data_IF_394520760482
#
_entry.id   IF_394520760482
#
_cell.length_a   1.000
_cell.length_b   1.000
_cell.length_c   1.000
_cell.angle_alpha   90.00
_cell.angle_beta   90.00
_cell.angle_gamma   90.00
#
_symmetry.space_group_name_H-M   'P 1'
#
loop_
_entity.id
_entity.type
_entity.pdbx_description
1 polymer ?
#
# COMPACT_ATOMS: atom_id res chain seq x y z
N UNK A 1 -5.63 14.45 -12.49
CA UNK A 1 -4.83 15.62 -11.72
C UNK A 1 -4.86 15.15 -10.37
N UNK A 2 -3.68 15.05 -10.30
CA UNK A 2 -2.64 15.16 -8.82
C UNK A 2 -3.02 15.72 -7.69
N UNK A 3 -3.38 14.98 -6.44
CA UNK A 3 -3.21 16.44 -4.93
C UNK A 3 -3.03 15.57 -4.25
N UNK A 4 -2.54 16.52 -2.89
CA UNK A 4 -2.13 14.90 -1.57
C UNK A 4 -3.23 14.89 -1.30
N UNK A 5 -2.86 13.73 -0.33
CA UNK A 5 -3.81 13.50 0.65
C UNK A 5 -3.81 14.55 1.59
N UNK A 6 -5.00 14.49 2.59
CA UNK A 6 -5.24 15.27 3.78
C UNK A 6 -4.29 14.88 4.72
N UNK A 7 -3.93 15.63 5.71
CA UNK A 7 -3.19 15.39 7.23
C UNK A 7 -3.43 14.00 7.99
N UNK A 8 -4.99 14.16 8.10
CA UNK A 8 -5.39 12.51 8.68
C UNK A 8 -4.77 11.46 8.40
N UNK A 9 -4.67 10.94 6.71
CA UNK A 9 -3.70 10.12 6.16
C UNK A 9 -2.91 10.17 6.37
N UNK A 10 -2.04 11.17 6.22
CA UNK A 10 -0.54 10.71 6.32
C UNK A 10 -0.28 10.43 7.94
N UNK A 11 -0.66 11.07 9.03
CA UNK A 11 -0.82 10.47 10.11
C UNK A 11 -0.63 9.08 10.53
N UNK A 12 -2.09 8.61 9.77
CA UNK A 12 -2.52 7.61 9.96
C UNK A 12 -1.53 6.37 9.35
N UNK A 13 -0.82 6.65 8.00
CA UNK A 13 0.19 6.14 7.43
C UNK A 13 1.64 6.16 8.95
N UNK A 14 2.42 7.60 9.04
CA UNK A 14 3.27 7.59 10.10
C UNK A 14 3.20 6.88 11.28
N UNK A 15 1.55 6.36 12.06
CA UNK A 15 1.57 5.86 13.43
C UNK A 15 1.84 3.96 13.11
N UNK A 16 2.21 3.86 11.60
CA UNK A 16 2.23 2.47 11.41
C UNK A 16 4.06 1.91 11.04
N UNK A 17 4.52 3.10 11.06
CA UNK A 17 6.22 2.96 10.48
C UNK A 17 6.73 3.21 11.75
N UNK A 18 7.80 1.99 11.90
CA UNK A 18 8.86 2.05 13.33
C UNK A 18 9.85 2.37 13.07
N UNK A 19 10.43 2.68 13.51
CA UNK A 19 12.00 3.41 14.19
C UNK A 19 13.09 2.29 12.93
N UNK A 20 13.05 1.40 13.10
CA UNK A 20 13.56 0.75 12.42
C UNK A 20 13.50 -0.09 10.96
N UNK A 21 12.55 0.35 10.21
CA UNK A 21 11.54 0.33 8.98
C UNK A 21 12.72 1.08 7.96
N UNK A 22 12.67 -0.21 6.68
CA UNK A 22 13.36 0.56 5.78
C UNK A 22 12.09 0.47 4.63
N UNK A 23 11.55 1.59 4.43
CA UNK A 23 10.43 1.72 4.08
C UNK A 23 10.15 2.39 2.55
N UNK A 24 9.44 1.82 1.51
CA UNK A 24 9.52 2.08 0.21
C UNK A 24 8.32 2.85 0.07
N UNK A 25 8.34 4.15 -0.50
CA UNK A 25 6.93 5.02 -0.90
C UNK A 25 7.01 4.90 -2.57
N UNK A 26 5.42 3.98 -2.24
CA UNK A 26 5.40 3.89 -4.38
C UNK A 26 4.23 4.82 -4.65
N UNK A 27 4.72 5.55 -5.91
CA UNK A 27 4.39 6.71 -5.99
C UNK A 27 4.21 8.25 -4.82
N UNK A 28 5.54 8.89 -4.61
CA UNK A 28 5.49 9.56 -3.70
C UNK A 28 5.48 11.12 -3.47
N UNK A 29 4.81 11.21 -5.16
CA UNK A 29 4.20 12.42 -5.39
C UNK A 29 5.44 13.46 -5.24
N UNK A 30 5.00 14.55 -4.36
CA UNK A 30 6.00 15.98 -3.85
C UNK A 30 6.61 15.16 -2.78
N UNK A 31 7.05 14.00 -2.50
CA UNK A 31 7.68 13.58 -1.18
C UNK A 31 7.53 14.10 0.03
N UNK A 32 6.33 14.63 0.54
CA UNK A 32 5.85 15.28 1.47
C UNK A 32 5.86 13.93 2.72
N UNK A 33 5.23 12.93 2.35
CA UNK A 33 5.01 11.79 3.32
C UNK A 33 6.37 11.01 3.37
N UNK A 34 7.28 10.72 2.08
CA UNK A 34 8.88 10.25 2.50
C UNK A 34 9.52 11.00 2.97
N UNK A 35 9.50 12.68 3.05
CA UNK A 35 10.92 13.48 3.88
C UNK A 35 9.87 12.97 5.99
N UNK A 36 8.81 13.05 5.70
CA UNK A 36 8.48 12.62 7.77
C UNK A 36 8.37 11.53 7.62
N UNK A 37 8.46 10.52 6.98
CA UNK A 37 8.80 8.62 7.06
C UNK A 37 10.47 8.85 7.69
N UNK A 38 10.66 9.47 6.68
CA UNK A 38 12.57 9.31 6.88
C UNK A 38 12.78 10.40 8.07
N UNK A 39 12.00 10.73 8.86
CA UNK A 39 12.15 11.14 10.04
C UNK A 39 12.19 10.42 11.47
N UNK A 40 11.23 9.35 11.09
CA UNK A 40 10.86 8.36 11.97
C UNK A 40 11.16 7.02 12.06
N UNK A 41 11.76 6.57 10.80
CA UNK A 41 12.40 5.53 10.18
C UNK A 41 14.04 5.55 10.19
N UNK A 42 14.10 3.74 9.70
CA UNK A 42 15.89 3.84 9.64
C UNK A 42 16.08 4.58 7.68
N UNK A 43 15.08 4.31 7.07
CA UNK A 43 15.41 4.84 5.83
C UNK A 43 13.92 4.73 5.44
N UNK A 44 14.46 5.60 4.13
CA UNK A 44 12.95 5.77 2.98
C UNK A 44 13.65 5.63 1.29
N UNK A 45 13.16 4.45 0.61
CA UNK A 45 13.28 4.71 -0.74
C UNK A 45 11.89 5.23 -1.22
N UNK A 46 11.98 6.52 -2.72
CA UNK A 46 10.81 7.25 -2.64
C UNK A 46 10.86 6.59 -4.14
N UNK A 47 10.11 6.53 -4.61
CA UNK A 47 9.38 6.23 -6.42
C UNK A 47 8.61 7.14 -6.82
N UNK A 48 8.72 8.19 -7.85
CA UNK A 48 7.82 8.90 -8.69
C UNK A 48 8.22 8.94 -9.91
N UNK A 49 6.99 8.53 -10.69
CA UNK A 49 7.19 8.89 -12.05
C UNK A 49 7.12 10.43 -12.71
N UNK A 50 6.58 10.80 -12.08
CA UNK A 50 6.40 12.54 -12.44
C UNK A 50 7.34 13.19 -12.16
N UNK A 51 8.12 13.42 -13.29
CA UNK A 51 9.50 14.79 -13.12
C UNK A 51 8.94 16.02 -12.35
N UNK A 52 7.95 16.38 -12.53
CA UNK A 52 7.15 17.24 -12.39
C UNK A 52 6.98 17.92 -10.85
N UNK A 53 6.79 16.59 -10.02
CA UNK A 53 6.20 16.44 -8.50
C UNK A 53 7.55 16.47 -7.94
N UNK A 54 9.11 15.69 -8.56
CA UNK A 54 10.25 15.74 -7.73
C UNK A 54 10.78 17.04 -7.77
N UNK A 55 10.44 18.06 -8.82
CA UNK A 55 11.00 19.02 -8.98
C UNK A 55 10.47 20.33 -8.15
N UNK A 56 8.98 20.20 -8.20
CA UNK A 56 8.19 20.98 -7.29
C UNK A 56 8.67 20.67 -5.49
N UNK A 57 9.09 19.54 -5.04
CA UNK A 57 9.68 18.84 -4.05
C UNK A 57 10.85 19.37 -4.23
N UNK A 58 11.47 19.50 -4.98
CA UNK A 58 13.02 20.37 -4.50
C UNK A 58 13.09 21.82 -4.21
N UNK A 59 11.85 22.46 -4.82
CA UNK A 59 12.35 24.20 -4.77
C UNK A 59 11.60 24.93 -3.50
N UNK A 60 11.22 23.64 -2.33
CA UNK A 60 10.98 24.38 -0.87
C UNK A 60 12.08 24.33 -0.40
N UNK A 61 12.90 25.49 -0.06
CA UNK A 61 14.29 26.47 0.69
C UNK A 61 14.06 25.77 1.80
N UNK A 62 13.17 25.04 2.39
CA UNK A 62 13.32 24.66 3.95
C UNK A 62 13.25 23.31 4.10
N UNK A 63 13.46 22.76 2.79
CA UNK A 63 13.50 21.19 2.43
C UNK A 63 15.22 21.10 3.31
N UNK A 64 15.29 20.39 4.29
CA UNK A 64 16.21 20.05 5.27
C UNK A 64 16.82 18.80 4.54
N UNK A 65 17.80 19.10 4.10
CA UNK A 65 18.18 17.25 3.43
C UNK A 65 17.86 16.36 4.63
N UNK A 66 17.64 14.90 4.26
CA UNK A 66 17.28 14.40 4.63
C UNK A 66 17.90 13.16 4.01
N UNK A 67 19.25 12.92 4.94
CA UNK A 67 20.57 12.17 4.31
C UNK A 67 19.57 10.65 4.28
N UNK A 68 18.72 10.09 4.59
CA UNK A 68 18.19 8.77 4.81
C UNK A 68 17.18 8.31 3.82
N UNK A 69 16.59 9.70 2.89
CA UNK A 69 16.27 9.46 2.19
C UNK A 69 16.28 9.20 0.20
N UNK A 70 15.87 8.35 -0.13
CA UNK A 70 16.57 8.05 -1.57
C UNK A 70 15.92 7.76 -2.62
N UNK A 71 15.50 8.86 -3.65
CA UNK A 71 14.70 9.29 -4.34
C UNK A 71 15.04 8.57 -6.36
N UNK A 72 14.03 8.06 -5.99
CA UNK A 72 14.15 7.02 -7.39
C UNK A 72 13.07 8.24 -8.26
N UNK A 73 13.22 8.55 -9.50
CA UNK A 73 12.63 9.02 -10.91
C UNK A 73 12.36 7.79 -11.53
N UNK A 74 11.18 7.59 -12.04
CA UNK A 74 10.95 6.46 -13.02
C UNK A 74 9.80 5.67 -12.44
N UNK A 75 9.08 4.65 -13.22
CA UNK A 75 8.43 3.51 -13.01
C UNK A 75 8.32 2.40 -12.38
N UNK A 76 7.56 2.95 -10.78
CA UNK A 76 7.65 1.70 -10.33
C UNK A 76 6.95 0.26 -10.09
N UNK A 77 6.29 -0.28 -11.82
CA UNK A 77 6.07 -1.20 -12.20
C UNK A 77 7.16 -2.32 -12.99
N UNK A 78 8.34 -0.99 -13.10
CA UNK A 78 9.38 -1.71 -13.81
C UNK A 78 10.60 -1.67 -13.00
N UNK A 79 11.03 -0.58 -12.08
CA UNK A 79 12.20 -0.57 -11.58
C UNK A 79 11.88 -1.45 -10.40
N UNK A 80 13.77 -2.29 -10.19
CA UNK A 80 13.34 -3.32 -9.03
C UNK A 80 13.33 -2.59 -7.46
N UNK A 81 12.66 -3.15 -6.58
CA UNK A 81 12.83 -2.51 -5.41
C UNK A 81 13.88 -2.94 -4.78
N UNK A 82 14.44 -2.04 -4.18
CA UNK A 82 15.53 -3.07 -3.13
C UNK A 82 15.16 -4.00 -1.74
N UNK A 83 16.13 -4.74 -1.74
CA UNK A 83 15.58 -5.87 -1.15
C UNK A 83 16.00 -5.99 0.21
N UNK A 84 16.38 -4.80 1.31
CA UNK A 84 16.53 -4.20 2.47
C UNK A 84 15.33 -3.85 2.66
N UNK A 85 14.15 -3.74 2.03
CA UNK A 85 13.09 -3.12 2.48
C UNK A 85 11.86 -3.89 2.87
N UNK A 86 11.36 -3.25 4.55
CA UNK A 86 10.66 -4.09 5.33
C UNK A 86 8.95 -3.20 5.37
N UNK A 87 8.97 -2.17 5.04
CA UNK A 87 7.12 -1.97 5.30
C UNK A 87 7.64 -0.88 3.54
N UNK A 88 6.21 -1.48 2.21
CA UNK A 88 5.81 -0.93 1.39
C UNK A 88 4.86 0.22 1.88
N UNK A 89 4.70 1.73 1.31
CA UNK A 89 3.94 2.62 1.39
C UNK A 89 3.04 2.66 0.28
N UNK A 90 1.88 2.60 -0.06
CA UNK A 90 0.77 2.73 -1.71
C UNK A 90 -0.33 3.32 -1.06
N UNK A 91 0.02 4.70 -1.10
CA UNK A 91 -1.06 5.72 -1.07
C UNK A 91 -2.33 6.47 -2.47
N UNK A 92 -2.42 5.31 -3.18
CA UNK A 92 -2.85 5.12 -4.76
C UNK A 92 -4.50 4.71 -4.59
N UNK A 93 -5.51 5.11 -4.45
CA UNK A 93 -7.22 4.86 -4.63
C UNK A 93 -7.31 4.17 -5.87
N UNK A 94 -8.03 2.87 -5.65
CA UNK A 94 -8.43 2.11 -6.82
C UNK A 94 -7.01 1.89 -7.99
N UNK A 95 -5.67 1.41 -7.16
CA UNK A 95 -4.57 1.45 -7.98
C UNK A 95 -4.59 -0.10 -8.89
N UNK A 96 -4.56 -0.11 -10.13
CA UNK A 96 -4.83 -0.99 -11.23
C UNK A 96 -3.52 -1.95 -11.24
N UNK A 97 -2.65 -1.82 -10.40
CA UNK A 97 -1.31 -2.29 -10.35
C UNK A 97 -1.22 -3.13 -9.29
N UNK A 98 -2.44 -3.52 -8.17
CA UNK A 98 -2.09 -3.46 -6.92
C UNK A 98 -1.34 -4.63 -6.11
N UNK A 99 -1.80 -5.98 -6.90
CA UNK A 99 -1.11 -7.07 -7.23
C UNK A 99 0.14 -7.05 -7.34
N UNK A 100 0.52 -6.09 -8.32
CA UNK A 100 2.02 -6.16 -9.12
C UNK A 100 2.76 -5.34 -8.30
N UNK A 101 2.64 -4.41 -7.36
CA UNK A 101 3.31 -4.21 -6.37
C UNK A 101 3.47 -4.40 -5.13
N UNK A 102 2.20 -5.49 -4.65
CA UNK A 102 2.37 -6.36 -3.57
C UNK A 102 3.24 -7.73 -3.58
N UNK A 103 2.92 -7.97 -5.11
CA UNK A 103 3.94 -8.94 -5.32
C UNK A 103 5.33 -8.62 -5.44
N UNK A 104 5.67 -7.27 -5.88
CA UNK A 104 7.13 -7.44 -5.76
C UNK A 104 7.90 -7.10 -4.56
N UNK A 105 7.09 -6.32 -3.59
CA UNK A 105 7.33 -5.96 -1.96
C UNK A 105 7.42 -6.93 -1.55
N UNK A 106 6.68 -8.16 -1.35
CA UNK A 106 6.43 -9.87 -1.30
C UNK A 106 8.10 -10.32 -1.53
N UNK A 107 8.36 -10.16 -2.93
CA UNK A 107 9.52 -10.76 -3.38
C UNK A 107 10.83 -10.32 -3.47
N UNK A 108 10.92 -8.65 -2.77
CA UNK A 108 11.97 -8.10 -1.61
C UNK A 108 11.78 -8.56 -0.78
N UNK A 109 11.38 -9.17 -0.14
CA UNK A 109 11.34 -9.29 1.49
C UNK A 109 10.82 -8.75 2.37
N UNK A 110 9.68 -7.62 1.85
CA UNK A 110 8.84 -7.36 2.78
C UNK A 110 7.60 -7.29 3.00
N UNK A 111 7.74 -7.26 4.50
CA UNK A 111 6.97 -7.97 5.58
C UNK A 111 5.07 -7.42 6.02
N UNK A 112 5.39 -5.96 5.48
CA UNK A 112 4.26 -5.54 5.19
C UNK A 112 3.84 -4.33 4.64
N UNK A 113 2.28 -3.69 3.84
CA UNK A 113 2.21 -2.58 3.13
C UNK A 113 1.10 -2.16 4.09
N UNK A 114 1.48 -0.44 4.15
CA UNK A 114 0.74 0.61 4.28
C UNK A 114 -0.19 0.92 3.13
N UNK A 115 -1.53 0.80 3.22
CA UNK A 115 -2.31 1.71 1.96
C UNK A 115 -3.86 1.90 2.39
N UNK A 116 -3.82 2.58 1.28
CA UNK A 116 -5.24 3.07 1.16
C UNK A 116 -5.77 2.51 -0.01
N UNK A 117 -5.25 1.36 -0.64
CA UNK A 117 -5.88 1.08 -2.30
C UNK A 117 -7.09 0.35 -2.27
N UNK A 118 -7.65 -0.53 -1.01
CA UNK A 118 -8.39 -1.52 -0.86
C UNK A 118 -9.78 -1.09 0.00
N UNK A 119 -9.43 -1.48 1.23
CA UNK A 119 -10.89 -1.65 2.07
C UNK A 119 -10.66 -0.78 2.41
N UNK A 120 -12.60 0.07 2.45
CA UNK A 120 -13.11 1.09 2.45
C UNK A 120 -12.22 2.41 1.84
N UNK A 121 -11.33 2.49 1.63
CA UNK A 121 -10.66 3.67 1.21
C UNK A 121 -9.56 3.97 2.43
N UNK A 122 -9.52 3.43 3.39
CA UNK A 122 -8.99 4.02 4.57
C UNK A 122 -7.70 3.44 4.73
N UNK A 123 -6.59 3.84 5.14
CA UNK A 123 -5.22 3.52 5.67
C UNK A 123 -5.23 1.72 6.48
N UNK A 124 -4.66 1.07 5.86
CA UNK A 124 -4.80 -0.41 6.34
C UNK A 124 -3.06 -0.88 6.35
N UNK A 125 -2.73 -1.73 7.13
CA UNK A 125 -1.63 -2.79 6.90
C UNK A 125 -1.91 -4.09 6.58
N UNK A 126 -1.34 -4.77 5.52
CA UNK A 126 -1.39 -5.96 4.88
C UNK A 126 -0.30 -6.32 5.49
N UNK A 127 -0.35 -7.65 6.26
CA UNK A 127 0.93 -8.41 6.10
C UNK A 127 1.38 -9.12 5.16
N UNK A 128 2.47 -8.98 4.17
CA UNK A 128 2.62 -9.59 2.91
C UNK A 128 2.95 -10.62 2.87
N UNK A 129 3.61 -11.69 3.97
CA UNK A 129 3.62 -13.04 4.17
C UNK A 129 2.56 -13.68 5.09
N UNK A 130 1.57 -13.20 5.65
CA UNK A 130 0.09 -14.03 6.28
C UNK A 130 -0.41 -15.07 4.79
N UNK A 131 -0.42 -16.25 5.65
CA UNK A 131 -1.39 -16.76 4.71
C UNK A 131 -2.85 -16.47 4.35
N UNK A 132 -3.80 -16.73 3.34
CA UNK A 132 -4.48 -16.27 2.34
C UNK A 132 -5.89 -17.81 2.15
N UNK A 133 -6.71 -17.44 2.66
CA UNK A 133 -7.67 -18.30 2.05
C UNK A 133 -8.20 -18.30 0.55
N UNK A 134 -8.09 -19.36 -0.37
CA UNK A 134 -8.89 -19.73 -1.29
C UNK A 134 -10.63 -18.59 -1.37
N UNK A 135 -10.92 -17.77 -1.98
CA UNK A 135 -12.27 -17.55 -2.18
C UNK A 135 -13.49 -18.22 -1.78
N UNK A 136 -13.08 -19.53 -2.60
CA UNK A 136 -14.08 -21.16 -2.72
C UNK A 136 -14.11 -21.22 -1.02
N UNK A 137 -13.45 -21.12 -0.25
CA UNK A 137 -13.55 -21.25 1.39
C UNK A 137 -14.01 -20.58 2.25
N UNK A 138 -13.97 -18.76 2.02
CA UNK A 138 -14.52 -18.40 2.66
C UNK A 138 -16.29 -18.46 2.40
N UNK A 139 -16.40 -18.64 3.84
CA UNK A 139 -18.53 -17.93 4.09
C UNK A 139 -18.43 -17.10 3.37
N UNK A 140 -19.52 -16.63 4.55
CA UNK A 140 -20.37 -15.44 4.09
C UNK A 140 -19.31 -14.58 4.60
N UNK A 141 -19.34 -13.04 4.30
CA UNK A 141 -18.87 -11.92 5.16
C UNK A 141 -17.85 -11.22 3.77
N UNK A 142 -17.11 -10.15 4.72
CA UNK A 142 -16.26 -9.11 3.64
C UNK A 142 -15.44 -9.90 3.71
N UNK A 143 -14.24 -9.46 2.32
CA UNK A 143 -13.24 -10.09 2.02
C UNK A 143 -12.02 -8.99 1.64
N UNK A 144 -10.89 -8.97 1.66
CA UNK A 144 -10.03 -8.33 0.97
C UNK A 144 -9.05 -9.35 -0.23
N UNK A 145 -9.16 -9.17 -1.45
CA UNK A 145 -8.38 -9.74 -1.98
C UNK A 145 -6.94 -9.57 -2.74
N UNK A 146 -5.91 -10.43 -2.99
CA UNK A 146 -4.43 -10.11 -3.11
C UNK A 146 -4.33 -9.34 -4.30
N UNK A 147 -5.46 -9.37 -5.35
CA UNK A 147 -5.66 -8.38 -6.88
C UNK A 147 -5.81 -6.78 -6.32
N UNK A 148 -6.27 -6.74 -5.07
CA UNK A 148 -6.80 -5.01 -4.70
C UNK A 148 -8.07 -4.83 -4.71
N UNK A 149 -9.17 -5.94 -4.87
CA UNK A 149 -10.55 -6.24 -5.09
C UNK A 149 -11.06 -6.47 -3.36
N UNK A 150 -12.40 -5.85 -3.22
CA UNK A 150 -12.50 -6.12 -1.88
C UNK A 150 -14.02 -5.79 -2.53
N UNK A 151 -15.07 -7.06 -1.59
CA UNK A 151 -16.13 -7.16 -1.90
C UNK A 151 -17.26 -7.88 -0.66
N UNK A 152 -18.30 -8.44 -0.58
CA UNK A 152 -19.00 -9.43 0.30
C UNK A 152 -19.30 -10.52 0.01
N UNK A 153 -18.94 -11.69 0.01
CA UNK A 153 -19.52 -13.20 0.07
C UNK A 153 -20.82 -13.24 0.67
N UNK A 154 -21.96 -13.39 -0.09
CA UNK A 154 -22.97 -13.44 0.32
C UNK A 154 -23.30 -14.97 0.87
N UNK A 155 -24.17 -15.67 1.76
CA UNK A 155 -24.71 -16.48 2.36
C UNK A 155 -26.16 -16.71 3.11
N UNK A 156 -26.24 -17.71 3.82
CA UNK A 156 -27.85 -17.80 4.56
C UNK A 156 -28.04 -16.91 5.35
N UNK A 157 -28.96 -16.27 5.41
CA UNK A 157 -29.31 -14.69 6.71
C UNK A 157 -29.11 -15.30 7.81
N UNK A 158 -29.53 -16.18 8.28
CA UNK A 158 -29.22 -16.48 9.80
C UNK A 158 -27.74 -16.76 10.06
N UNK A 159 -26.84 -16.96 9.05
CA UNK A 159 -25.68 -16.70 9.52
C UNK A 159 -25.09 -14.87 9.27
N UNK A 160 -25.64 -13.83 8.89
CA UNK A 160 -25.25 -12.64 9.68
C UNK A 160 -25.55 -12.13 10.65
N UNK A 161 -23.96 -11.97 11.05
CA UNK A 161 -24.01 -11.34 12.72
C UNK A 161 -23.28 -10.40 12.77
N UNK A 162 -23.09 -9.31 14.21
CA UNK A 162 -21.85 -8.80 13.98
C UNK A 162 -20.48 -8.20 13.06
N UNK A 163 -20.09 -9.86 13.88
CA UNK A 163 -18.53 -9.90 13.37
C UNK A 163 -18.82 -10.76 12.13
N UNK A 164 -19.45 -11.22 11.58
CA UNK A 164 -19.54 -11.36 9.72
C UNK A 164 -19.41 -10.16 9.42
N UNK A 165 -19.93 -8.99 9.66
CA UNK A 165 -20.07 -7.43 9.07
C UNK A 165 -18.65 -6.94 9.53
N UNK A 166 -18.36 -7.28 10.69
CA UNK A 166 -16.90 -6.26 10.99
C UNK A 166 -15.80 -6.77 11.16
N UNK A 167 -15.85 -8.21 10.63
CA UNK A 167 -14.77 -8.91 9.96
C UNK A 167 -14.52 -8.81 8.70
N UNK A 168 -12.99 -8.64 7.97
CA UNK A 168 -12.76 -8.88 6.78
C UNK A 168 -11.46 -10.08 7.01
N UNK A 169 -11.83 -11.03 6.22
CA UNK A 169 -10.71 -12.32 5.06
C UNK A 169 -9.81 -11.84 4.06
N UNK A 170 -8.65 -12.42 4.48
CA UNK A 170 -7.74 -12.12 3.48
C UNK A 170 -7.94 -12.92 2.56
N UNK A 171 -8.26 -12.69 1.11
CA UNK A 171 -8.31 -14.14 0.13
C UNK A 171 -7.32 -13.89 -1.04
N UNK A 172 -6.78 -14.97 -1.57
CA UNK A 172 -5.88 -14.86 -2.53
C UNK A 172 -6.33 -14.96 -4.18
N UNK A 173 -7.80 -15.28 -4.49
CA UNK A 173 -8.31 -15.09 -5.36
C UNK A 173 -9.83 -14.39 -4.92
N UNK A 174 -10.49 -13.81 -6.26
CA UNK A 174 -11.61 -13.45 -6.00
C UNK A 174 -12.28 -13.40 -7.55
N UNK A 175 -13.68 -13.62 -7.47
CA UNK A 175 -14.38 -13.32 -8.79
C UNK A 175 -13.59 -12.87 -9.97
N UNK A 176 -13.08 -10.94 -9.41
CA UNK A 176 -12.72 -10.39 -10.29
C UNK A 176 -11.35 -10.53 -10.77
N UNK A 177 -10.54 -11.64 -10.16
CA UNK A 177 -9.56 -12.00 -10.62
C UNK A 177 -9.50 -13.01 -11.99
N UNK A 178 -10.71 -13.88 -11.53
CA UNK A 178 -10.83 -14.48 -12.78
C UNK A 178 -11.34 -13.99 -14.14
N UNK A 179 -11.49 -12.43 -14.08
CA UNK A 179 -12.45 -11.46 -15.48
C UNK A 179 -11.38 -10.79 -16.05
N UNK A 180 -10.17 -10.98 -15.54
CA UNK A 180 -8.92 -10.24 -16.19
C UNK A 180 -7.22 -11.34 -16.76
N UNK A 181 -8.54 -12.23 -17.25
CA UNK A 181 -7.89 -13.23 -18.32
C UNK A 181 -8.45 -13.09 -19.55
N UNK A 182 -7.73 -12.23 -20.19
CA UNK A 182 -8.06 -11.72 -21.62
C UNK A 182 -6.44 -11.14 -22.26
#
# INVERSE_FOLDING_TARGET
MWAPYDEATYQAVLNQIAADDVVLDIGAGDLRLARRAARVCRRVYAIEIRRELLELATRDENDIHVENLIVHHGDARHLPFPRDVTTGVLLMRHCAHFRLYADKLKAAGADRLITNARWRMGVEVMALQAERIPYRQLEMGWYACWCGATGFKPGLVEQLTLAVVETIQEVVDCPKCQTVIV
#
